data_IF_869220755040
#
_entry.id   IF_869220755040
#
_cell.length_a   1.000
_cell.length_b   1.000
_cell.length_c   1.000
_cell.angle_alpha   90.00
_cell.angle_beta   90.00
_cell.angle_gamma   90.00
#
_symmetry.space_group_name_H-M   'P 1'
#
loop_
_entity.id
_entity.type
_entity.pdbx_description
1 polymer ?
#
# COMPACT_ATOMS: atom_id res chain seq x y z
N UNK A 1 59.94 -54.60 38.28
CA UNK A 1 59.22 -53.37 38.52
C UNK A 1 59.15 -52.26 37.91
N UNK A 2 60.08 -51.54 38.11
CA UNK A 2 60.16 -50.07 37.10
C UNK A 2 59.55 -50.35 36.04
N UNK A 3 59.91 -51.29 34.88
CA UNK A 3 59.23 -51.20 33.63
C UNK A 3 58.14 -51.72 33.78
N UNK A 4 57.30 -52.21 34.85
CA UNK A 4 55.65 -51.79 34.60
C UNK A 4 55.35 -50.64 34.82
N UNK A 5 56.00 -50.11 36.16
CA UNK A 5 55.34 -48.95 36.34
C UNK A 5 55.51 -47.97 35.07
N UNK A 6 56.50 -48.16 34.34
CA UNK A 6 56.76 -47.08 33.01
C UNK A 6 55.66 -47.40 31.56
N UNK A 7 55.45 -48.63 31.83
CA UNK A 7 54.48 -49.22 30.81
C UNK A 7 52.95 -48.69 30.89
N UNK A 8 52.57 -48.71 32.15
CA UNK A 8 51.41 -48.11 33.22
C UNK A 8 51.31 -46.78 32.31
N UNK A 9 52.74 -45.81 32.62
CA UNK A 9 52.78 -44.71 32.66
C UNK A 9 52.26 -44.40 30.96
N UNK A 10 53.18 -45.24 30.15
CA UNK A 10 52.75 -44.63 28.92
C UNK A 10 51.61 -45.02 28.42
N UNK A 11 50.67 -46.39 29.04
CA UNK A 11 49.78 -46.74 28.69
C UNK A 11 48.25 -45.57 29.03
N UNK A 12 48.56 -45.43 30.13
CA UNK A 12 47.87 -44.16 31.13
C UNK A 12 48.05 -42.97 29.88
N UNK A 13 48.88 -42.62 29.09
CA UNK A 13 49.04 -41.07 28.46
C UNK A 13 48.59 -41.36 26.83
N UNK A 14 49.18 -42.49 26.36
CA UNK A 14 47.90 -42.74 25.30
C UNK A 14 46.74 -42.72 25.57
N UNK A 15 46.13 -43.58 26.50
CA UNK A 15 44.39 -43.01 27.01
C UNK A 15 44.29 -41.78 26.54
N UNK A 16 44.70 -41.01 27.73
CA UNK A 16 44.54 -39.02 27.69
C UNK A 16 44.27 -38.42 26.15
N UNK A 17 45.67 -39.14 25.47
CA UNK A 17 46.10 -38.52 24.54
C UNK A 17 44.54 -38.94 23.41
N UNK A 18 43.85 -40.08 23.76
CA UNK A 18 42.83 -40.15 22.85
C UNK A 18 41.48 -39.79 22.94
N UNK A 19 41.36 -39.42 24.51
CA UNK A 19 40.32 -38.80 25.11
C UNK A 19 40.20 -37.53 24.82
N UNK A 20 41.41 -36.68 24.20
CA UNK A 20 41.50 -35.58 24.06
C UNK A 20 41.89 -34.93 22.87
N UNK A 21 41.58 -36.26 21.64
CA UNK A 21 41.36 -36.57 20.45
C UNK A 21 39.95 -36.58 19.88
N UNK A 22 39.72 -37.64 20.53
CA UNK A 22 37.99 -37.51 20.33
C UNK A 22 36.87 -36.44 20.89
N UNK A 23 37.47 -35.87 22.24
CA UNK A 23 36.73 -34.81 22.02
C UNK A 23 37.45 -33.54 21.08
N UNK A 24 37.99 -33.53 20.95
CA UNK A 24 38.54 -32.37 19.74
C UNK A 24 37.66 -32.65 18.53
N UNK A 25 37.62 -34.13 18.22
CA UNK A 25 37.20 -34.14 17.06
C UNK A 25 35.11 -33.78 17.25
N UNK A 26 34.89 -34.34 18.21
CA UNK A 26 33.08 -34.01 18.53
C UNK A 26 33.13 -32.53 18.54
N UNK A 27 33.99 -31.85 19.06
CA UNK A 27 33.55 -30.24 19.78
C UNK A 27 33.63 -29.87 17.82
N UNK A 28 34.65 -30.21 17.22
CA UNK A 28 34.15 -29.62 15.96
C UNK A 28 33.49 -29.59 15.10
N UNK A 29 32.70 -31.09 14.73
CA UNK A 29 31.31 -31.44 14.17
C UNK A 29 30.15 -30.54 15.00
N UNK A 30 30.02 -31.03 16.46
CA UNK A 30 28.81 -29.71 17.26
C UNK A 30 29.03 -27.95 16.33
N UNK A 31 30.31 -27.80 16.82
CA UNK A 31 30.37 -26.23 16.05
C UNK A 31 29.54 -26.15 14.11
N UNK A 32 30.29 -27.16 13.76
CA UNK A 32 29.47 -27.06 12.27
C UNK A 32 28.21 -27.24 11.94
N UNK A 33 27.64 -28.41 13.04
CA UNK A 33 26.31 -28.50 12.83
C UNK A 33 25.76 -27.35 13.51
N UNK A 34 26.08 -26.62 14.52
CA UNK A 34 25.47 -25.36 15.22
C UNK A 34 25.65 -24.21 14.14
N UNK A 35 26.71 -24.41 13.44
CA UNK A 35 27.20 -23.02 12.38
C UNK A 35 25.97 -23.12 11.14
N UNK A 36 26.14 -24.24 11.00
CA UNK A 36 24.84 -24.55 9.52
C UNK A 36 23.78 -24.35 10.22
N UNK A 37 23.07 -24.88 11.50
CA UNK A 37 21.79 -24.85 11.89
C UNK A 37 21.33 -22.94 11.83
N UNK A 38 22.37 -22.47 12.18
CA UNK A 38 22.04 -21.38 12.54
C UNK A 38 22.03 -20.49 11.21
N UNK A 39 23.16 -20.56 10.45
CA UNK A 39 23.05 -19.66 8.86
C UNK A 39 21.90 -20.53 8.03
N UNK A 40 21.21 -21.58 8.48
CA UNK A 40 19.38 -22.08 7.96
C UNK A 40 18.86 -21.51 8.49
N UNK A 41 18.75 -21.06 9.68
CA UNK A 41 17.80 -20.52 10.64
C UNK A 41 17.55 -18.51 9.87
N UNK A 42 18.83 -18.43 10.21
CA UNK A 42 18.66 -17.07 9.88
C UNK A 42 18.12 -16.89 8.24
N UNK A 43 18.95 -17.38 7.37
CA UNK A 43 18.20 -17.71 5.71
C UNK A 43 16.67 -18.18 5.77
N UNK A 44 16.26 -18.74 6.47
CA UNK A 44 14.66 -18.84 6.79
C UNK A 44 13.89 -17.71 7.36
N UNK A 45 14.93 -17.07 8.59
CA UNK A 45 14.02 -15.91 8.96
C UNK A 45 14.21 -14.82 7.98
N UNK A 46 15.41 -14.76 7.42
CA UNK A 46 15.08 -13.48 5.86
C UNK A 46 13.90 -13.60 5.30
N UNK A 47 13.97 -15.01 4.28
CA UNK A 47 13.24 -15.18 3.24
C UNK A 47 11.34 -14.61 3.86
N UNK A 48 11.46 -15.51 5.14
CA UNK A 48 9.97 -14.95 5.84
C UNK A 48 9.77 -13.70 6.33
N UNK A 49 10.43 -12.85 6.34
CA UNK A 49 10.32 -11.53 6.89
C UNK A 49 10.71 -11.13 5.29
N UNK A 50 11.23 -11.03 4.68
CA UNK A 50 11.22 -10.86 2.94
C UNK A 50 9.64 -10.65 2.21
N UNK A 51 8.88 -12.25 2.24
CA UNK A 51 8.03 -12.59 1.88
C UNK A 51 7.03 -11.89 2.92
N UNK A 52 6.69 -11.97 4.15
CA UNK A 52 6.06 -11.30 4.88
C UNK A 52 6.01 -9.48 5.05
N UNK A 53 6.74 -9.19 4.33
CA UNK A 53 7.60 -7.63 4.31
C UNK A 53 6.59 -7.16 2.68
N UNK A 54 7.31 -8.18 1.66
CA UNK A 54 6.27 -7.74 0.28
C UNK A 54 4.94 -8.20 0.51
N UNK A 55 4.12 -9.23 1.35
CA UNK A 55 2.86 -9.18 1.52
C UNK A 55 1.87 -7.96 1.36
N UNK A 56 2.52 -7.43 3.14
CA UNK A 56 2.20 -6.26 3.56
C UNK A 56 2.31 -5.32 2.80
N UNK A 57 3.50 -4.66 1.95
CA UNK A 57 3.42 -3.73 1.56
C UNK A 57 2.41 -3.78 0.09
N UNK A 58 2.10 -5.02 -0.73
CA UNK A 58 0.92 -4.72 -1.51
C UNK A 58 -0.75 -4.72 -0.94
N UNK A 59 -0.61 -4.85 0.51
CA UNK A 59 -1.34 -4.36 1.46
C UNK A 59 -1.98 -3.37 1.87
N UNK A 60 -0.38 -2.63 2.02
CA UNK A 60 -0.39 -1.01 2.40
C UNK A 60 -1.05 -0.28 0.99
N UNK A 61 -0.62 -0.71 -0.05
CA UNK A 61 -0.89 0.40 -1.32
C UNK A 61 -2.42 0.83 -1.57
N UNK A 62 -3.59 -0.55 -1.13
CA UNK A 62 -4.87 -0.23 -1.91
C UNK A 62 -5.57 0.44 -0.72
N UNK A 63 -5.50 0.60 0.70
CA UNK A 63 -6.18 1.80 1.59
C UNK A 63 -5.38 3.24 1.26
N UNK A 64 -4.08 3.20 0.85
CA UNK A 64 -3.41 4.62 0.25
C UNK A 64 -3.81 5.07 -0.72
N UNK A 65 -4.28 4.35 -1.90
CA UNK A 65 -4.58 4.58 -3.56
C UNK A 65 -6.26 5.38 -2.82
N UNK A 66 -7.16 4.46 -2.47
CA UNK A 66 -8.33 4.92 -2.01
C UNK A 66 -8.68 6.20 -1.16
N UNK A 67 -7.34 6.41 -0.33
CA UNK A 67 -7.81 7.78 0.92
C UNK A 67 -6.79 8.62 -0.36
N UNK A 68 -6.07 8.62 -1.15
CA UNK A 68 -5.82 9.95 -1.66
C UNK A 68 -6.34 10.08 -3.06
N UNK A 69 -7.46 8.97 -3.34
CA UNK A 69 -8.93 9.33 -4.18
C UNK A 69 -9.44 10.18 -3.79
N UNK A 70 -10.09 9.85 -2.57
CA UNK A 70 -10.90 10.46 -1.55
C UNK A 70 -10.73 11.63 -1.52
N UNK A 71 -9.83 12.20 -1.35
CA UNK A 71 -9.03 13.47 -0.60
C UNK A 71 -8.85 13.97 -1.86
N UNK A 72 -8.91 13.91 -3.33
CA UNK A 72 -8.79 14.47 -4.92
C UNK A 72 -10.76 14.42 -4.93
N UNK A 73 -11.46 13.88 -4.68
CA UNK A 73 -12.59 13.90 -4.75
C UNK A 73 -13.37 15.23 -3.84
N UNK A 74 -12.61 15.22 -2.79
CA UNK A 74 -13.29 16.39 -1.72
C UNK A 74 -12.73 17.56 -2.21
N UNK A 75 -11.46 17.33 -2.97
CA UNK A 75 -10.84 18.99 -3.30
C UNK A 75 -11.67 19.17 -4.56
N UNK A 76 -12.16 18.02 -5.26
CA UNK A 76 -13.04 18.34 -6.92
C UNK A 76 -14.19 19.23 -6.37
N UNK A 77 -15.01 18.51 -5.55
CA UNK A 77 -16.26 18.71 -4.54
C UNK A 77 -16.07 20.05 -4.12
N UNK A 78 -14.98 20.48 -3.67
CA UNK A 78 -14.89 22.09 -3.15
C UNK A 78 -14.98 23.38 -4.25
N UNK A 79 -14.26 22.80 -5.54
CA UNK A 79 -13.88 23.64 -6.39
C UNK A 79 -15.29 23.82 -6.79
N UNK A 80 -16.18 22.99 -6.93
CA UNK A 80 -17.18 22.98 -7.60
C UNK A 80 -18.31 23.64 -6.61
N UNK A 81 -17.91 23.43 -5.83
CA UNK A 81 -18.90 24.39 -4.51
C UNK A 81 -18.47 25.80 -4.40
N UNK A 82 -17.15 26.44 -4.75
CA UNK A 82 -16.64 27.22 -5.20
C UNK A 82 -17.92 27.85 -6.02
N UNK A 83 -17.25 27.29 -7.21
CA UNK A 83 -17.77 27.72 -8.41
C UNK A 83 -19.21 27.83 -8.82
N UNK A 84 -19.83 27.27 -7.86
CA UNK A 84 -21.60 27.60 -7.97
C UNK A 84 -21.97 28.36 -6.60
N UNK A 85 -21.06 28.89 -5.92
CA UNK A 85 -21.40 29.70 -4.61
C UNK A 85 -21.49 31.10 -5.52
N UNK A 86 -20.54 31.64 -6.54
CA UNK A 86 -20.96 32.86 -7.06
C UNK A 86 -21.46 32.91 -8.28
N UNK A 87 -21.44 34.34 -8.60
CA UNK A 87 -21.81 35.08 -9.97
C UNK A 87 -21.11 34.69 -10.85
N UNK A 88 -20.87 34.18 -12.12
CA UNK A 88 -20.28 34.74 -13.02
C UNK A 88 -19.08 35.90 -12.80
N UNK A 89 -18.09 35.93 -13.06
CA UNK A 89 -17.49 36.87 -13.34
C UNK A 89 -16.45 36.29 -14.49
N UNK A 90 -16.09 36.75 -15.50
CA UNK A 90 -14.96 36.48 -16.59
C UNK A 90 -13.78 35.89 -16.45
N UNK A 91 -12.67 36.57 -15.55
CA UNK A 91 -11.49 36.34 -14.87
C UNK A 91 -11.26 34.94 -13.88
N UNK A 92 -12.12 34.95 -12.96
CA UNK A 92 -12.15 34.02 -11.81
C UNK A 92 -12.68 32.81 -12.77
N UNK A 93 -14.03 32.90 -13.35
CA UNK A 93 -14.95 31.94 -13.94
C UNK A 93 -13.73 31.02 -14.63
N UNK A 94 -13.03 31.42 -15.22
CA UNK A 94 -12.19 30.68 -16.30
C UNK A 94 -11.02 30.05 -15.54
N UNK A 95 -10.49 30.72 -14.46
CA UNK A 95 -9.68 29.77 -13.54
C UNK A 95 -10.40 28.50 -13.19
N UNK A 96 -11.48 28.41 -12.56
CA UNK A 96 -12.42 28.05 -11.82
C UNK A 96 -12.59 26.72 -12.71
N UNK A 97 -13.27 27.50 -13.82
CA UNK A 97 -13.75 26.04 -14.85
C UNK A 97 -12.64 25.41 -15.59
N UNK A 98 -11.28 25.73 -15.57
CA UNK A 98 -9.91 24.70 -15.97
C UNK A 98 -9.52 24.32 -14.58
N UNK A 99 -9.73 24.40 -13.47
CA UNK A 99 -9.57 23.56 -12.09
C UNK A 99 -9.91 22.69 -12.33
N UNK A 100 -11.76 22.80 -12.09
CA UNK A 100 -13.07 21.95 -12.70
C UNK A 100 -12.57 20.54 -13.27
N UNK A 101 -12.32 21.19 -14.78
CA UNK A 101 -11.89 20.26 -15.81
C UNK A 101 -10.59 19.66 -15.77
N UNK A 102 -9.69 20.13 -15.10
CA UNK A 102 -8.05 19.51 -14.28
C UNK A 102 -8.47 18.17 -13.18
N UNK A 103 -9.09 18.68 -12.49
CA UNK A 103 -9.55 18.09 -11.49
C UNK A 103 -10.40 16.65 -12.01
N UNK A 104 -11.17 16.72 -12.78
CA UNK A 104 -11.92 15.39 -13.38
C UNK A 104 -11.57 14.96 -13.86
N UNK A 105 -10.25 15.32 -15.02
CA UNK A 105 -9.60 14.69 -15.63
C UNK A 105 -8.39 13.70 -14.93
N UNK A 106 -7.77 14.04 -13.53
CA UNK A 106 -7.32 13.10 -12.80
C UNK A 106 -8.30 11.99 -11.75
N UNK A 107 -9.72 12.21 -11.34
CA UNK A 107 -10.34 11.34 -11.14
C UNK A 107 -10.71 10.43 -12.32
N UNK A 108 -10.55 10.64 -13.41
CA UNK A 108 -11.23 9.68 -14.23
C UNK A 108 -9.68 8.80 -14.31
N UNK A 109 -8.85 10.01 -14.84
CA UNK A 109 -7.41 8.92 -14.64
C UNK A 109 -7.55 7.62 -14.02
N UNK A 110 -7.21 8.21 -12.29
CA UNK A 110 -7.45 7.58 -11.06
C UNK A 110 -8.71 6.44 -11.24
N UNK A 111 -9.63 6.75 -11.39
CA UNK A 111 -10.47 5.40 -11.25
C UNK A 111 -10.22 4.29 -12.33
N UNK A 112 -9.96 4.64 -13.75
CA UNK A 112 -9.49 4.03 -14.81
C UNK A 112 -7.97 3.16 -14.69
N UNK A 113 -7.05 3.79 -13.67
CA UNK A 113 -5.61 3.44 -13.42
C UNK A 113 -5.41 2.65 -12.34
N UNK A 114 -6.14 3.57 -11.07
CA UNK A 114 -5.78 3.44 -9.90
C UNK A 114 -5.78 2.14 -8.87
N UNK A 115 -5.03 1.43 -8.41
CA UNK A 115 -4.98 0.33 -7.84
C UNK A 115 -5.74 -0.02 -6.73
N UNK A 116 -7.28 0.10 -6.68
CA UNK A 116 -8.01 -0.37 -5.44
C UNK A 116 -8.74 -1.29 -4.98
N UNK A 117 -8.11 -2.30 -5.94
CA UNK A 117 -8.52 -3.80 -5.72
C UNK A 117 -10.10 -3.76 -5.64
N UNK A 118 -10.54 -3.06 -6.23
CA UNK A 118 -12.47 -3.20 -7.06
C UNK A 118 -12.37 -4.55 -7.89
N UNK A 119 -13.60 -5.63 -7.74
CA UNK A 119 -13.64 -5.86 -8.78
C UNK A 119 -14.28 -4.62 -9.98
N UNK A 120 -14.33 -5.22 -11.90
CA UNK A 120 -15.18 -5.26 -12.60
C UNK A 120 -16.18 -3.89 -12.47
N UNK A 121 -17.28 -5.06 -12.15
CA UNK A 121 -18.26 -4.09 -11.79
C UNK A 121 -18.27 -2.91 -11.07
N UNK A 122 -17.64 -3.23 -9.97
CA UNK A 122 -17.59 -2.09 -8.77
C UNK A 122 -16.44 -0.99 -9.65
N UNK A 123 -15.32 -1.05 -10.02
CA UNK A 123 -14.63 0.09 -11.31
C UNK A 123 -15.65 0.77 -11.95
N UNK A 124 -16.73 -0.33 -13.11
CA UNK A 124 -17.45 0.64 -13.68
C UNK A 124 -18.62 1.41 -13.43
N UNK A 125 -18.72 0.64 -12.28
CA UNK A 125 -19.83 1.78 -11.56
C UNK A 125 -19.31 2.80 -10.96
N UNK A 126 -18.33 3.11 -10.53
CA UNK A 126 -17.14 4.06 -9.83
C UNK A 126 -16.67 5.28 -11.33
N UNK A 127 -16.71 4.28 -12.14
CA UNK A 127 -16.65 5.30 -13.57
C UNK A 127 -17.77 6.14 -13.90
N UNK A 128 -18.65 5.28 -13.95
CA UNK A 128 -20.51 5.94 -14.48
C UNK A 128 -20.37 7.11 -13.42
N UNK A 129 -20.40 7.07 -12.20
CA UNK A 129 -20.19 7.89 -11.10
C UNK A 129 -19.68 9.28 -11.15
N UNK A 130 -18.21 9.17 -11.25
CA UNK A 130 -17.34 10.17 -11.95
C UNK A 130 -18.10 10.90 -13.36
N UNK A 131 -18.25 10.35 -14.03
CA UNK A 131 -19.32 10.49 -15.36
C UNK A 131 -20.39 11.66 -14.99
N UNK A 132 -20.80 11.22 -14.23
CA UNK A 132 -22.03 11.63 -13.62
C UNK A 132 -21.59 13.01 -13.15
N UNK A 133 -20.71 12.85 -11.86
CA UNK A 133 -20.01 14.15 -10.96
C UNK A 133 -19.96 15.38 -12.31
N UNK A 134 -18.95 14.88 -13.12
CA UNK A 134 -18.71 15.94 -13.94
C UNK A 134 -19.84 16.37 -14.68
N UNK A 135 -20.44 15.73 -15.16
CA UNK A 135 -21.98 16.10 -15.90
C UNK A 135 -22.62 17.04 -14.67
N UNK A 136 -22.68 16.85 -13.38
CA UNK A 136 -23.83 17.55 -12.62
C UNK A 136 -22.74 19.31 -12.18
N UNK A 137 -21.39 18.79 -11.99
CA UNK A 137 -20.51 19.44 -12.05
C UNK A 137 -20.22 21.05 -13.01
N UNK A 138 -20.02 20.59 -14.12
CA UNK A 138 -20.23 21.24 -15.27
C UNK A 138 -22.00 21.93 -15.63
N UNK A 139 -23.17 20.81 -16.46
CA UNK A 139 -24.34 21.23 -16.65
C UNK A 139 -24.19 21.62 -18.21
N UNK A 140 -25.30 22.40 -18.50
CA UNK A 140 -25.41 23.03 -19.48
C UNK A 140 -25.02 24.23 -19.84
N UNK A 141 -25.04 25.42 -18.51
CA UNK A 141 -24.38 26.72 -18.05
C UNK A 141 -23.09 26.63 -17.64
N UNK A 142 -22.41 25.45 -18.07
CA UNK A 142 -20.95 25.80 -17.96
C UNK A 142 -20.29 26.50 -18.81
N UNK A 143 -19.13 27.62 -18.41
CA UNK A 143 -18.76 28.80 -18.82
C UNK A 143 -19.34 29.85 -19.73
N UNK A 144 -21.16 29.26 -19.19
CA UNK A 144 -21.90 30.46 -19.62
C UNK A 144 -22.01 31.83 -19.08
N UNK A 145 -21.16 32.98 -19.75
CA UNK A 145 -21.29 34.42 -18.89
C UNK A 145 -23.06 34.83 -18.14
N UNK A 146 -24.17 33.61 -18.48
CA UNK A 146 -25.20 33.93 -17.46
C UNK A 146 -25.47 33.21 -17.17
N UNK A 147 -24.73 32.43 -15.93
CA UNK A 147 -24.37 31.64 -15.13
C UNK A 147 -24.56 32.10 -14.10
N UNK A 148 -26.05 31.91 -12.80
CA UNK A 148 -25.86 32.43 -11.73
C UNK A 148 -25.05 31.40 -10.49
N UNK A 149 -25.32 31.80 -9.69
CA UNK A 149 -25.27 30.38 -7.84
C UNK A 149 -26.21 29.61 -8.27
N UNK A 150 -26.09 28.41 -8.24
CA UNK A 150 -26.88 26.94 -7.96
C UNK A 150 -27.06 26.05 -7.03
N UNK A 151 -27.91 26.36 -5.77
CA UNK A 151 -28.23 25.49 -4.52
C UNK A 151 -28.20 23.54 -4.69
N UNK A 152 -28.83 23.77 -5.79
CA UNK A 152 -29.12 22.88 -6.43
C UNK A 152 -27.78 21.64 -7.17
N UNK A 153 -27.31 22.35 -7.94
CA UNK A 153 -26.08 21.37 -8.80
C UNK A 153 -24.78 21.26 -7.33
N UNK A 154 -24.75 22.61 -6.47
CA UNK A 154 -23.55 22.01 -5.36
C UNK A 154 -24.33 20.59 -4.79
N UNK A 155 -25.66 20.70 -4.01
CA UNK A 155 -25.86 19.57 -3.28
C UNK A 155 -25.95 18.32 -4.36
N UNK A 156 -26.17 18.30 -5.49
CA UNK A 156 -26.65 17.22 -6.41
C UNK A 156 -24.99 16.91 -6.26
N UNK A 157 -23.59 17.39 -6.70
CA UNK A 157 -22.54 17.02 -6.76
C UNK A 157 -21.96 16.63 -5.22
N UNK A 158 -22.39 17.03 -3.89
CA UNK A 158 -22.63 16.37 -3.17
C UNK A 158 -22.40 15.31 -2.25
N UNK A 159 -24.02 14.72 -3.04
CA UNK A 159 -24.75 13.74 -2.90
C UNK A 159 -23.84 12.33 -3.91
N UNK A 160 -23.30 13.07 -5.25
CA UNK A 160 -22.83 11.81 -5.93
C UNK A 160 -21.27 11.61 -5.45
N UNK A 161 -20.38 12.57 -4.81
CA UNK A 161 -19.34 12.64 -3.98
C UNK A 161 -19.22 11.68 -2.84
N UNK A 162 -20.71 11.95 -1.89
CA UNK A 162 -20.95 10.93 -1.04
C UNK A 162 -21.09 9.45 -1.73
N UNK A 163 -21.64 9.55 -2.52
CA UNK A 163 -21.94 7.96 -3.07
C UNK A 163 -20.55 7.16 -3.48
N UNK A 164 -19.96 8.13 -3.61
CA UNK A 164 -18.46 7.38 -4.45
C UNK A 164 -17.58 6.85 -3.51
N UNK A 165 -17.12 7.07 -2.20
CA UNK A 165 -17.16 7.04 -0.81
C UNK A 165 -17.21 5.26 -0.38
N UNK A 166 -18.58 5.08 -0.52
CA UNK A 166 -18.49 3.77 0.10
C UNK A 166 -18.00 2.86 -0.74
N UNK A 167 -17.95 2.65 -1.97
CA UNK A 167 -17.30 1.85 -3.42
C UNK A 167 -15.83 1.42 -2.52
N UNK A 168 -15.22 3.07 -2.76
CA UNK A 168 -13.71 2.49 -1.94
C UNK A 168 -13.60 2.40 -0.63
N UNK A 169 -14.42 2.32 0.28
CA UNK A 169 -13.89 1.95 1.81
C UNK A 169 -14.29 0.19 2.15
N UNK A 170 -15.51 -0.02 1.16
CA UNK A 170 -16.26 -1.73 0.88
C UNK A 170 -14.97 -2.60 0.90
N UNK A 171 -14.01 -2.45 0.20
CA UNK A 171 -12.55 -3.26 0.04
C UNK A 171 -10.72 -2.46 1.03
N UNK A 172 -11.20 -1.89 1.36
CA UNK A 172 -9.94 -1.26 2.37
C UNK A 172 -9.83 -1.76 3.63
N UNK A 173 -11.25 -2.97 4.13
CA UNK A 173 -11.17 -3.35 5.18
C UNK A 173 -11.45 -4.91 4.88
N UNK A 174 -11.64 -5.55 4.05
CA UNK A 174 -11.43 -7.01 4.10
C UNK A 174 -9.93 -7.51 4.03
#
# INVERSE_FOLDING_TARGET
MEDELLKIIINQGESIKALILANSESSHLRFIYFAGTSLISTALGALLAYLVGHLSHKRHLKPESAKSFVKLLNRFEEQCLEYWSKSHDPKESLIEEAKIKAGHKQLRLYAEYGKFGLRSSRKHELEKLISRLFDEATGGDFESKKRGPSRTRIQKVAMITASISPILIEKSFE
#
